data_IF_326929143530
#
_entry.id   IF_326929143530
#
_cell.length_a   1.000
_cell.length_b   1.000
_cell.length_c   1.000
_cell.angle_alpha   90.00
_cell.angle_beta   90.00
_cell.angle_gamma   90.00
#
_symmetry.space_group_name_H-M   'P 1'
#
loop_
_entity.id
_entity.type
_entity.pdbx_description
1 polymer ?
#
# COMPACT_ATOMS: atom_id res chain seq x y z
N UNK A 1 -13.17 22.33 -29.72
CA UNK A 1 -14.07 22.19 -28.23
C UNK A 1 -13.68 21.85 -27.53
N UNK A 2 -13.31 22.43 -26.21
CA UNK A 2 -12.39 21.81 -24.77
C UNK A 2 -12.80 20.96 -24.21
N UNK A 3 -14.07 20.15 -23.97
CA UNK A 3 -14.02 18.84 -23.97
C UNK A 3 -13.60 17.87 -24.65
N UNK A 4 -13.54 17.75 -25.93
CA UNK A 4 -12.94 17.23 -26.85
C UNK A 4 -11.17 17.12 -26.94
N UNK A 5 -10.58 18.47 -26.83
CA UNK A 5 -9.62 18.45 -26.77
C UNK A 5 -8.70 17.77 -25.26
N UNK A 6 -9.74 17.76 -24.08
CA UNK A 6 -8.82 17.39 -23.05
C UNK A 6 -9.00 15.92 -22.97
N UNK A 7 -10.07 15.46 -23.55
CA UNK A 7 -10.74 13.67 -24.06
C UNK A 7 -9.40 12.92 -24.86
N UNK A 8 -8.72 13.76 -25.74
CA UNK A 8 -7.53 13.26 -26.27
C UNK A 8 -6.43 13.31 -25.55
N UNK A 9 -5.95 13.90 -24.12
CA UNK A 9 -5.25 13.76 -23.46
C UNK A 9 -5.67 13.09 -22.02
N UNK A 10 -4.67 13.83 -21.00
CA UNK A 10 -5.18 13.43 -19.20
C UNK A 10 -6.16 13.90 -18.88
N UNK A 11 -7.04 14.69 -19.64
CA UNK A 11 -8.28 14.52 -19.41
C UNK A 11 -9.61 13.74 -19.41
N UNK A 12 -9.41 12.86 -20.01
CA UNK A 12 -10.05 10.90 -20.32
C UNK A 12 -10.13 10.11 -19.19
N UNK A 13 -9.25 10.67 -18.26
CA UNK A 13 -9.29 9.64 -17.49
C UNK A 13 -10.09 10.39 -15.92
N UNK A 14 -10.67 11.44 -16.43
CA UNK A 14 -11.65 12.44 -14.85
C UNK A 14 -12.48 12.06 -14.96
N UNK A 15 -13.60 11.99 -13.84
CA UNK A 15 -15.06 12.32 -14.26
C UNK A 15 -16.05 13.47 -14.36
N UNK A 16 -17.09 13.26 -14.76
CA UNK A 16 -17.79 14.65 -15.26
C UNK A 16 -18.45 15.60 -14.29
N UNK A 17 -17.59 15.41 -13.12
CA UNK A 17 -17.79 16.55 -12.22
C UNK A 17 -16.19 17.19 -11.91
N UNK A 18 -14.97 16.42 -12.30
CA UNK A 18 -13.84 16.99 -12.45
C UNK A 18 -13.55 18.04 -14.05
N UNK A 19 -14.30 17.25 -14.83
CA UNK A 19 -14.35 17.91 -15.91
C UNK A 19 -15.52 19.30 -15.97
N UNK A 20 -16.39 19.00 -15.19
CA UNK A 20 -17.08 20.30 -15.44
C UNK A 20 -16.61 21.71 -14.59
N UNK A 21 -15.85 21.24 -13.70
CA UNK A 21 -15.09 22.41 -13.00
C UNK A 21 -13.65 22.72 -14.27
N UNK A 22 -12.55 21.77 -14.42
CA UNK A 22 -11.94 22.18 -15.37
C UNK A 22 -12.68 23.37 -16.71
N UNK A 23 -13.50 23.04 -17.04
CA UNK A 23 -14.24 24.02 -18.17
C UNK A 23 -14.63 25.34 -17.05
N UNK A 24 -14.99 25.26 -16.06
CA UNK A 24 -15.27 26.63 -14.83
C UNK A 24 -14.20 27.51 -14.74
N UNK A 25 -12.99 26.65 -14.68
CA UNK A 25 -11.43 27.44 -14.76
C UNK A 25 -11.25 27.64 -15.51
N UNK A 26 -11.76 27.19 -17.59
CA UNK A 26 -11.14 27.73 -18.35
C UNK A 26 -12.30 28.50 -19.12
N UNK A 27 -12.95 29.61 -18.22
CA UNK A 27 -13.61 30.41 -18.42
C UNK A 27 -15.09 29.81 -19.06
N UNK A 28 -15.56 28.55 -18.91
CA UNK A 28 -16.45 28.08 -20.04
C UNK A 28 -18.06 27.97 -18.68
N UNK A 29 -18.85 28.57 -19.10
CA UNK A 29 -20.01 28.61 -18.74
C UNK A 29 -20.81 27.53 -18.67
N UNK A 30 -20.69 25.91 -18.23
CA UNK A 30 -21.58 24.88 -19.23
C UNK A 30 -22.11 24.27 -17.70
N UNK A 31 -23.20 23.60 -18.06
CA UNK A 31 -23.90 22.70 -16.83
C UNK A 31 -23.59 21.73 -16.89
N UNK A 32 -23.07 21.24 -15.65
CA UNK A 32 -22.77 20.20 -15.08
C UNK A 32 -23.65 18.81 -16.08
N UNK A 33 -24.55 18.59 -16.10
CA UNK A 33 -25.35 17.25 -17.32
C UNK A 33 -25.12 17.71 -18.61
N UNK A 34 -24.45 18.90 -19.23
CA UNK A 34 -24.26 19.03 -20.48
C UNK A 34 -22.61 18.09 -20.32
N UNK A 35 -21.56 18.60 -19.36
CA UNK A 35 -20.43 17.76 -19.41
C UNK A 35 -20.40 16.70 -19.24
N UNK A 36 -21.62 15.78 -18.23
CA UNK A 36 -21.79 14.22 -18.14
C UNK A 36 -22.34 13.78 -19.82
N UNK A 37 -22.98 14.47 -20.14
CA UNK A 37 -23.70 13.78 -21.55
C UNK A 37 -22.35 14.16 -22.56
N UNK A 38 -21.91 15.37 -22.89
CA UNK A 38 -21.04 15.14 -23.53
C UNK A 38 -20.03 14.28 -23.39
N UNK A 39 -19.33 14.02 -22.11
CA UNK A 39 -18.31 13.02 -21.77
C UNK A 39 -18.93 11.70 -22.06
N UNK A 40 -19.88 11.48 -22.35
CA UNK A 40 -20.45 10.08 -22.22
C UNK A 40 -20.46 9.69 -23.99
N UNK A 41 -20.46 11.15 -25.12
CA UNK A 41 -20.87 10.84 -26.28
C UNK A 41 -19.23 10.84 -27.05
N UNK A 42 -18.47 11.52 -26.25
CA UNK A 42 -17.12 11.62 -26.73
C UNK A 42 -15.68 10.65 -25.92
N UNK A 43 -16.09 9.70 -25.02
CA UNK A 43 -15.38 8.76 -24.95
C UNK A 43 -16.61 7.46 -23.73
N UNK A 44 -17.18 6.99 -24.90
CA UNK A 44 -18.70 6.15 -24.16
C UNK A 44 -17.52 4.82 -23.33
N UNK A 45 -16.21 4.73 -24.05
CA UNK A 45 -15.48 3.24 -23.27
C UNK A 45 -14.74 4.07 -22.16
N UNK A 46 -14.44 4.91 -21.77
CA UNK A 46 -13.95 5.48 -20.90
C UNK A 46 -14.67 5.73 -19.17
N UNK A 47 -16.03 6.10 -20.25
CA UNK A 47 -17.17 6.25 -19.43
C UNK A 47 -17.80 4.85 -18.44
N UNK A 48 -17.97 3.69 -19.33
CA UNK A 48 -18.88 2.26 -19.27
C UNK A 48 -16.81 1.74 -18.36
N UNK A 49 -16.12 1.81 -18.49
CA UNK A 49 -14.86 1.27 -17.53
C UNK A 49 -14.31 2.21 -16.31
N UNK A 50 -15.44 3.24 -16.22
CA UNK A 50 -15.30 4.02 -14.65
C UNK A 50 -16.49 3.43 -14.31
N UNK A 51 -17.79 3.33 -14.77
CA UNK A 51 -18.96 2.54 -14.22
C UNK A 51 -18.82 1.22 -13.79
N UNK A 52 -17.67 0.65 -14.19
CA UNK A 52 -17.30 -1.11 -14.24
C UNK A 52 -16.34 -1.16 -13.02
N UNK A 53 -16.01 0.29 -12.15
CA UNK A 53 -14.89 0.19 -11.07
C UNK A 53 -13.91 -0.52 -11.26
N UNK A 54 -13.25 -0.78 -12.67
CA UNK A 54 -12.04 -1.10 -12.61
C UNK A 54 -10.78 -0.43 -12.73
N UNK A 55 -10.34 -0.55 -11.51
CA UNK A 55 -8.45 0.23 -11.65
C UNK A 55 -8.04 0.04 -12.27
N UNK A 56 -7.63 0.98 -13.68
CA UNK A 56 -6.74 0.82 -14.47
C UNK A 56 -4.99 0.59 -14.04
N UNK A 57 -4.60 -0.44 -13.75
CA UNK A 57 -3.68 -0.91 -12.54
C UNK A 57 -2.72 -0.05 -13.94
N UNK A 58 -1.05 0.58 -12.80
CA UNK A 58 -0.27 1.49 -13.66
C UNK A 58 0.95 -0.18 -14.11
N UNK A 59 1.11 -0.05 -14.62
CA UNK A 59 2.42 -1.19 -15.27
C UNK A 59 4.14 -1.06 -14.31
N UNK A 60 3.85 -1.64 -13.16
CA UNK A 60 5.20 -1.76 -12.25
C UNK A 60 6.05 -2.43 -13.11
N UNK A 61 7.32 -2.05 -13.40
CA UNK A 61 8.47 -2.17 -14.46
C UNK A 61 9.90 -1.82 -13.34
N UNK A 62 10.08 -3.67 -12.53
CA UNK A 62 11.37 -3.21 -12.20
C UNK A 62 12.32 -3.69 -12.72
N UNK A 63 13.67 -3.06 -12.79
CA UNK A 63 14.72 -3.93 -13.38
C UNK A 63 14.86 -5.16 -13.68
N UNK A 64 14.73 -5.70 -12.07
CA UNK A 64 15.01 -7.20 -12.35
C UNK A 64 15.13 -7.46 -10.65
N UNK A 65 15.12 -8.76 -9.55
CA UNK A 65 15.10 -9.05 -8.58
C UNK A 65 16.17 -8.03 -7.86
N UNK A 66 15.44 -7.95 -6.38
CA UNK A 66 16.56 -6.89 -5.64
C UNK A 66 16.61 -5.88 -6.70
N UNK A 67 16.08 -5.32 -7.25
CA UNK A 67 16.35 -3.74 -7.70
C UNK A 67 15.69 -3.50 -6.68
N UNK A 68 14.29 -3.40 -6.04
CA UNK A 68 13.60 -3.00 -5.40
C UNK A 68 12.78 -3.31 -4.33
N UNK A 69 12.98 -3.25 -3.23
CA UNK A 69 11.85 -3.62 -1.97
C UNK A 69 11.25 -3.03 -1.28
N UNK A 70 9.63 -2.95 -1.39
CA UNK A 70 8.91 -2.32 -0.94
C UNK A 70 8.34 -2.79 0.66
N UNK A 71 8.77 -1.89 1.53
CA UNK A 71 8.70 -2.15 2.93
C UNK A 71 7.61 -1.42 3.65
N UNK A 72 6.30 -2.17 4.49
CA UNK A 72 5.01 -1.47 4.59
C UNK A 72 4.32 -2.28 6.44
N UNK A 73 3.65 -1.85 6.76
CA UNK A 73 3.00 -2.27 7.86
C UNK A 73 1.15 -2.24 7.71
N UNK A 74 0.57 -3.54 7.65
CA UNK A 74 -0.56 -4.07 7.40
C UNK A 74 -0.93 -3.98 9.39
N UNK A 75 -2.31 -2.66 9.20
CA UNK A 75 -2.53 -2.36 10.48
C UNK A 75 -3.85 -2.89 10.93
N UNK A 76 -4.60 -3.81 9.83
CA UNK A 76 -6.22 -4.15 10.25
C UNK A 76 -6.20 -5.20 11.32
N UNK A 77 -5.69 -5.48 11.53
CA UNK A 77 -5.35 -6.35 13.10
C UNK A 77 -4.89 -5.25 14.25
N UNK A 78 -4.57 -4.18 14.14
CA UNK A 78 -3.71 -2.89 15.11
C UNK A 78 -5.08 -3.44 16.37
N UNK A 79 -6.11 -3.16 16.40
CA UNK A 79 -7.11 -2.71 17.09
C UNK A 79 -7.57 -4.14 18.30
N UNK A 80 -7.02 -5.18 17.68
CA UNK A 80 -6.72 -6.03 18.82
C UNK A 80 -5.42 -6.08 18.97
N UNK A 81 -4.52 -5.57 18.96
CA UNK A 81 -2.96 -5.52 19.22
C UNK A 81 -2.17 -6.27 18.24
N UNK A 82 -2.30 -6.88 17.05
CA UNK A 82 -1.45 -7.41 16.29
C UNK A 82 -1.38 -6.11 14.83
N UNK A 83 -0.10 -6.43 15.14
CA UNK A 83 0.76 -5.65 13.44
C UNK A 83 1.62 -6.54 12.63
N UNK A 84 1.25 -5.94 11.41
CA UNK A 84 1.95 -7.64 10.41
C UNK A 84 2.90 -6.54 9.81
N UNK A 85 4.18 -6.81 9.54
CA UNK A 85 5.62 -5.90 8.89
C UNK A 85 5.99 -6.81 7.78
N UNK A 86 5.86 -6.14 7.01
CA UNK A 86 6.05 -6.69 5.53
C UNK A 86 7.27 -6.04 4.74
N UNK A 87 7.88 -6.87 3.80
CA UNK A 87 8.49 -6.89 2.59
C UNK A 87 8.52 -7.36 1.14
N UNK A 88 8.09 -6.87 0.57
CA UNK A 88 8.07 -7.96 -0.88
C UNK A 88 9.20 -7.08 -1.97
N UNK A 89 9.71 -7.92 -2.75
CA UNK A 89 10.57 -7.51 -4.00
C UNK A 89 9.34 -7.21 -5.11
N UNK A 90 9.65 -5.95 -5.75
CA UNK A 90 9.09 -5.17 -6.70
C UNK A 90 9.07 -5.72 -7.82
N UNK A 91 9.84 -6.56 -8.07
CA UNK A 91 9.84 -7.22 -9.34
C UNK A 91 9.31 -8.51 -9.76
N UNK A 92 9.64 -9.88 -8.62
CA UNK A 92 9.35 -11.34 -8.77
C UNK A 92 8.04 -11.26 -7.43
N UNK A 93 7.89 -10.39 -7.19
CA UNK A 93 6.51 -10.24 -5.71
C UNK A 93 6.74 -11.32 -5.00
N UNK A 94 8.05 -11.39 -4.51
CA UNK A 94 8.75 -12.61 -3.84
C UNK A 94 8.52 -11.81 -2.37
N UNK A 95 7.96 -12.39 -0.91
CA UNK A 95 7.95 -11.77 0.55
C UNK A 95 8.96 -12.11 0.60
N UNK A 96 10.27 -11.26 0.51
CA UNK A 96 11.04 -11.10 1.47
C UNK A 96 11.20 -11.54 2.97
N UNK A 97 10.45 -10.68 3.55
CA UNK A 97 10.05 -10.96 4.95
C UNK A 97 8.66 -10.81 5.32
N UNK A 98 7.51 -11.44 6.18
CA UNK A 98 6.59 -11.17 6.52
C UNK A 98 6.34 -11.75 8.39
N UNK A 99 6.23 -10.55 8.82
CA UNK A 99 5.75 -10.90 10.94
C UNK A 99 5.06 -9.92 11.48
N UNK A 100 4.27 -10.99 12.02
CA UNK A 100 3.42 -10.59 13.31
C UNK A 100 4.53 -10.10 14.46
N UNK A 101 3.83 -8.72 14.72
CA UNK A 101 4.57 -8.18 16.15
C UNK A 101 3.67 -7.60 16.61
N UNK A 102 3.90 -7.26 17.73
CA UNK A 102 3.09 -6.38 19.29
C UNK A 102 3.25 -4.70 18.65
N UNK A 103 4.36 -4.62 18.43
CA UNK A 103 4.49 -3.14 18.05
C UNK A 103 4.42 -2.84 16.54
N UNK A 104 3.98 -1.67 16.21
CA UNK A 104 4.60 -1.21 14.98
C UNK A 104 5.37 -0.20 14.26
N UNK A 105 6.15 0.17 15.69
CA UNK A 105 6.94 1.38 15.64
C UNK A 105 8.34 1.49 16.69
N UNK A 106 8.70 0.26 16.89
CA UNK A 106 10.24 0.27 16.97
C UNK A 106 11.07 -0.10 15.85
N UNK A 107 12.38 0.96 15.57
CA UNK A 107 13.53 1.35 14.34
C UNK A 107 14.04 -0.08 14.27
N UNK A 108 14.13 -0.17 15.37
CA UNK A 108 14.99 -1.70 15.91
C UNK A 108 15.00 -2.98 15.27
N UNK A 109 13.23 -3.25 15.42
CA UNK A 109 12.81 -4.81 15.14
C UNK A 109 12.51 -4.37 13.56
N UNK A 110 12.38 -3.41 12.88
CA UNK A 110 12.54 -2.96 11.22
C UNK A 110 13.64 -4.10 10.84
N UNK A 111 14.66 -3.14 10.94
CA UNK A 111 16.03 -3.11 11.22
C UNK A 111 16.75 -4.39 11.12
N UNK A 112 16.17 -5.20 12.66
CA UNK A 112 16.54 -7.01 13.06
C UNK A 112 15.98 -7.40 11.46
N UNK A 113 14.78 -7.21 11.12
CA UNK A 113 13.90 -8.19 9.93
C UNK A 113 15.17 -7.89 8.74
N UNK A 114 15.52 -7.02 8.58
CA UNK A 114 16.11 -6.12 7.21
C UNK A 114 17.49 -6.76 7.13
N UNK A 115 17.78 -7.16 8.16
CA UNK A 115 19.84 -7.36 8.41
C UNK A 115 19.22 -9.30 7.70
N UNK A 116 18.45 -9.55 8.89
CA UNK A 116 17.98 -10.95 8.49
C UNK A 116 18.07 -11.43 7.14
N UNK A 117 17.14 -10.21 6.45
CA UNK A 117 16.82 -10.32 4.89
C UNK A 117 18.47 -10.80 4.12
N UNK A 118 18.88 -10.04 4.49
CA UNK A 118 19.99 -9.49 3.50
C UNK A 118 21.15 -10.40 3.80
N UNK A 119 21.33 -11.58 5.19
CA UNK A 119 21.72 -12.52 5.28
C UNK A 119 21.27 -13.53 4.11
N UNK A 120 19.70 -13.66 4.74
CA UNK A 120 19.28 -14.69 4.03
C UNK A 120 19.77 -15.27 2.30
N UNK A 121 19.39 -13.82 1.69
CA UNK A 121 19.39 -13.31 0.25
C UNK A 121 21.17 -13.32 -0.33
N UNK A 122 21.99 -13.68 0.86
CA UNK A 122 23.15 -13.23 0.32
C UNK A 122 23.54 -11.76 -0.39
N UNK A 123 22.86 -10.72 0.02
CA UNK A 123 22.69 -9.96 -0.73
C UNK A 123 21.81 -8.43 -0.37
N UNK A 124 22.22 -7.49 -1.05
CA UNK A 124 21.15 -5.93 -0.28
C UNK A 124 20.35 -5.43 -1.85
N UNK A 125 19.20 -4.79 -1.19
CA UNK A 125 18.96 -3.94 -2.73
C UNK A 125 19.46 -3.57 -3.04
N UNK A 126 19.22 -3.39 -4.14
CA UNK A 126 19.40 -1.84 -4.96
C UNK A 126 19.18 -0.23 -4.57
N UNK A 127 17.63 -0.34 -4.32
CA UNK A 127 16.92 0.45 -3.33
C UNK A 127 15.82 -0.29 -2.53
N UNK A 128 15.45 0.54 -1.49
CA UNK A 128 14.51 0.27 -0.47
C UNK A 128 13.49 1.39 -0.64
N UNK A 129 12.15 1.10 -0.52
CA UNK A 129 11.16 1.90 -0.68
C UNK A 129 10.29 1.98 0.70
N UNK A 130 10.07 2.87 1.97
CA UNK A 130 9.01 2.80 2.49
C UNK A 130 8.62 4.03 3.12
N UNK A 131 7.13 4.48 3.46
CA UNK A 131 6.59 4.63 3.92
C UNK A 131 7.95 5.97 4.89
N UNK A 132 7.12 7.59 4.92
CA UNK A 132 7.76 8.34 5.52
C UNK A 132 7.23 8.11 7.09
N UNK A 133 7.89 7.37 7.64
CA UNK A 133 7.95 7.32 9.23
C UNK A 133 9.09 6.69 9.71
N UNK A 134 9.19 6.92 11.40
CA UNK A 134 10.36 6.82 12.21
C UNK A 134 10.68 5.49 12.47
N UNK A 135 10.13 4.50 12.31
CA UNK A 135 10.15 3.23 12.46
C UNK A 135 11.21 2.63 11.06
N UNK A 136 11.02 3.61 10.10
CA UNK A 136 11.92 2.79 9.17
C UNK A 136 13.53 3.54 8.96
N UNK A 137 13.63 4.53 10.34
CA UNK A 137 15.03 5.48 9.82
C UNK A 137 16.21 4.38 10.20
N UNK A 138 16.09 3.04 10.93
CA UNK A 138 17.38 2.56 10.87
C UNK A 138 17.81 1.57 9.88
N UNK A 139 16.60 1.06 8.76
CA UNK A 139 16.62 0.57 8.00
C UNK A 139 17.21 1.58 6.87
N UNK A 140 16.77 2.90 6.70
CA UNK A 140 16.83 3.98 6.05
C UNK A 140 18.93 4.06 5.72
N UNK A 141 18.89 4.08 7.24
CA UNK A 141 20.45 4.27 7.34
C UNK A 141 21.67 2.94 7.14
N UNK A 142 21.07 1.80 7.61
CA UNK A 142 21.83 0.36 6.68
C UNK A 142 21.86 0.55 5.60
N UNK A 143 20.80 0.78 4.94
CA UNK A 143 20.64 0.81 3.13
C UNK A 143 21.89 2.01 2.47
N UNK A 144 21.76 3.01 2.90
CA UNK A 144 22.57 3.98 2.94
C UNK A 144 24.09 3.44 3.16
N UNK A 145 24.07 2.76 4.23
CA UNK A 145 25.65 2.24 4.69
C UNK A 145 26.82 1.25 4.13
N UNK A 146 25.30 0.46 3.24
CA UNK A 146 25.75 -0.78 2.79
C UNK A 146 26.35 -0.46 1.08
N UNK A 147 25.43 1.20 0.87
CA UNK A 147 25.65 1.77 -0.67
C UNK A 147 26.73 3.20 -0.25
N UNK A 148 27.37 3.12 0.69
CA UNK A 148 28.03 4.87 1.08
C UNK A 148 29.29 4.80 0.04
N UNK A 149 29.47 4.32 -1.29
CA UNK A 149 30.11 4.82 -2.57
C UNK A 149 29.23 4.76 -3.59
N UNK A 150 27.82 4.81 -3.71
CA UNK A 150 26.77 4.89 -4.68
C UNK A 150 26.35 6.36 -4.23
N UNK A 151 26.20 7.40 -5.08
CA UNK A 151 25.44 8.42 -5.09
C UNK A 151 24.00 8.25 -5.40
N UNK A 152 23.43 7.64 -5.61
CA UNK A 152 22.25 6.79 -6.06
C UNK A 152 21.19 7.45 -4.97
N UNK A 153 19.75 7.51 -4.94
CA UNK A 153 18.98 7.44 -3.72
C UNK A 153 18.70 5.84 -3.57
N UNK A 154 19.32 5.51 -2.02
CA UNK A 154 19.13 3.85 -1.89
C UNK A 154 17.79 3.80 -0.46
N UNK A 155 17.22 4.88 -0.70
CA UNK A 155 16.09 4.43 0.58
C UNK A 155 15.10 5.54 -0.70
N UNK A 156 14.21 5.33 -0.42
CA UNK A 156 12.68 6.05 -1.66
C UNK A 156 12.02 6.33 -0.47
N UNK A 157 12.01 7.49 0.07
CA UNK A 157 10.19 7.74 0.99
C UNK A 157 9.51 8.16 -0.10
N UNK A 158 8.03 7.53 0.09
CA UNK A 158 7.41 7.73 -0.97
C UNK A 158 5.79 7.52 -0.29
N UNK A 159 4.45 7.81 -0.57
CA UNK A 159 3.41 7.66 -0.34
C UNK A 159 3.15 6.04 -0.36
N UNK A 160 2.40 5.86 0.54
CA UNK A 160 1.71 4.42 0.44
C UNK A 160 1.35 3.67 -1.17
N UNK A 161 0.68 4.80 -2.15
CA UNK A 161 0.19 5.25 -3.05
C UNK A 161 0.89 4.41 -4.29
N UNK A 162 2.48 4.31 -4.07
CA UNK A 162 3.75 3.79 -4.40
C UNK A 162 4.42 2.79 -3.96
N UNK A 163 3.69 2.55 -2.88
CA UNK A 163 3.98 1.13 -2.80
C UNK A 163 3.10 -0.18 -3.19
N UNK A 164 3.17 -0.26 -4.12
CA UNK A 164 1.23 -1.12 -5.06
C UNK A 164 1.61 -2.77 -5.15
N UNK A 165 3.09 -2.81 -4.68
CA UNK A 165 3.50 -4.18 -4.98
C UNK A 165 2.72 -4.82 -3.45
N UNK A 166 3.30 -4.53 -2.65
CA UNK A 166 3.09 -4.50 -0.90
C UNK A 166 1.23 -4.12 -0.65
N UNK A 167 1.04 -3.31 -1.31
CA UNK A 167 -0.56 -2.52 -1.17
C UNK A 167 -1.04 -3.82 -1.94
N UNK A 168 -0.54 -4.30 -3.09
CA UNK A 168 -1.79 -5.48 -3.46
C UNK A 168 -1.49 -6.99 -3.20
N UNK A 169 -0.31 -7.06 -2.42
CA UNK A 169 -0.51 -8.32 -1.37
C UNK A 169 -0.97 -8.32 -0.14
N UNK A 170 -1.41 -6.84 0.40
CA UNK A 170 -2.07 -7.10 1.36
C UNK A 170 -3.32 -7.49 1.43
N UNK A 171 -4.28 -6.69 0.23
CA UNK A 171 -4.88 -7.06 -0.37
C UNK A 171 -5.52 -9.03 -0.73
N UNK A 172 -4.47 -9.50 -0.89
CA UNK A 172 -4.52 -10.95 -0.82
C UNK A 172 -4.52 -11.63 0.47
N UNK A 173 -3.33 -11.29 1.24
CA UNK A 173 -3.58 -11.32 2.46
C UNK A 173 -4.77 -11.21 3.40
N UNK A 174 -5.68 -10.14 3.05
CA UNK A 174 -6.93 -10.19 3.52
C UNK A 174 -7.61 -10.88 3.31
N UNK A 175 -8.14 -11.08 2.22
CA UNK A 175 -8.71 -11.96 1.73
C UNK A 175 -8.76 -13.72 1.88
N UNK A 176 -7.46 -13.71 2.26
CA UNK A 176 -7.07 -15.17 1.97
C UNK A 176 -6.99 -15.63 3.47
N UNK A 177 -6.79 -15.10 4.43
CA UNK A 177 -6.02 -14.98 5.93
C UNK A 177 -7.03 -14.36 6.97
N UNK A 178 -6.41 -12.78 6.65
CA UNK A 178 -7.19 -11.98 7.76
C UNK A 178 -8.52 -11.51 8.25
N UNK A 179 -9.06 -11.72 7.12
CA UNK A 179 -10.61 -11.68 6.96
C UNK A 179 -11.42 -12.58 8.44
N UNK A 180 -10.63 -13.78 7.84
CA UNK A 180 -11.29 -14.70 9.08
C UNK A 180 -10.70 -14.38 10.58
N UNK A 181 -9.75 -14.27 11.01
CA UNK A 181 -9.22 -13.49 12.27
C UNK A 181 -10.07 -12.02 12.86
N UNK A 182 -9.99 -11.67 11.88
CA UNK A 182 -10.82 -10.08 12.14
C UNK A 182 -12.60 -10.78 12.56
N UNK A 183 -13.07 -11.49 11.94
CA UNK A 183 -14.08 -12.04 12.26
C UNK A 183 -14.66 -12.40 13.63
N UNK A 184 -13.25 -13.74 13.47
CA UNK A 184 -13.49 -14.13 14.85
C UNK A 184 -13.24 -13.17 16.28
N UNK A 185 -12.02 -12.00 16.13
CA UNK A 185 -12.00 -11.36 16.97
C UNK A 185 -13.28 -10.09 17.04
N UNK A 186 -13.83 -10.26 16.51
CA UNK A 186 -15.42 -9.28 16.50
C UNK A 186 -16.37 -10.09 16.68
N UNK A 187 -16.23 -11.72 17.18
CA UNK A 187 -17.56 -12.32 17.76
C UNK A 187 -17.22 -12.32 19.02
N UNK A 188 -15.28 -12.29 19.67
CA UNK A 188 -14.77 -12.10 21.19
C UNK A 188 -15.88 -10.38 21.40
N UNK A 189 -15.46 -8.93 20.75
CA UNK A 189 -16.23 -8.44 21.10
C UNK A 189 -17.41 -8.47 21.36
N UNK A 190 -18.39 -9.05 20.58
CA UNK A 190 -19.75 -9.27 20.39
C UNK A 190 -19.88 -9.82 21.67
N UNK A 191 -19.56 -11.00 22.19
CA UNK A 191 -19.63 -11.95 22.99
C UNK A 191 -19.45 -11.54 24.29
N UNK A 192 -18.66 -10.30 24.70
CA UNK A 192 -18.05 -9.33 25.98
C UNK A 192 -16.65 -10.72 25.91
N UNK A 193 -16.70 -10.82 25.85
CA UNK A 193 -15.47 -11.23 25.72
C UNK A 193 -13.72 -10.48 25.87
N UNK A 194 -13.68 -9.37 24.81
CA UNK A 194 -13.19 -8.61 24.34
C UNK A 194 -13.84 -7.30 24.80
N UNK A 195 -12.76 -6.59 25.46
CA UNK A 195 -13.14 -5.20 25.86
C UNK A 195 -12.28 -4.10 25.01
N UNK A 196 -11.08 -4.97 24.79
CA UNK A 196 -9.95 -4.08 24.33
C UNK A 196 -9.18 -3.47 25.05
N UNK A 197 -9.03 -3.55 26.29
CA UNK A 197 -8.14 -3.11 27.30
C UNK A 197 -6.58 -3.37 26.94
N UNK A 198 -5.99 -2.82 28.14
CA UNK A 198 -4.56 -3.79 28.33
C UNK A 198 -4.40 -5.62 28.29
N UNK A 199 -5.03 -5.61 29.10
CA UNK A 199 -4.99 -7.10 29.82
C UNK A 199 -5.45 -8.02 28.35
N UNK A 200 -6.60 -7.69 27.42
CA UNK A 200 -7.53 -8.29 26.64
C UNK A 200 -6.25 -8.39 25.46
N UNK A 201 -6.11 -7.58 25.15
CA UNK A 201 -4.75 -7.58 23.85
C UNK A 201 -3.54 -7.96 24.18
N UNK A 202 -3.25 -7.52 25.09
CA UNK A 202 -1.76 -9.23 26.02
C UNK A 202 -2.48 -10.38 25.59
N UNK A 203 -3.32 -11.09 25.81
CA UNK A 203 -4.05 -12.66 26.16
C UNK A 203 -3.99 -12.71 25.20
N UNK A 204 -4.54 -11.83 24.06
CA UNK A 204 -5.08 -12.39 22.48
C UNK A 204 -3.66 -12.49 21.64
N UNK A 205 -2.66 -11.57 22.29
CA UNK A 205 -0.93 -11.47 21.77
C UNK A 205 -0.27 -13.18 22.13
N UNK A 206 -0.83 -13.20 23.44
CA UNK A 206 0.01 -14.69 23.93
C UNK A 206 -0.62 -16.39 23.73
N UNK A 207 -1.99 -15.97 23.07
CA UNK A 207 -2.79 -16.98 22.92
C UNK A 207 -2.80 -17.24 21.24
N UNK A 208 -2.74 -16.16 20.50
CA UNK A 208 -2.76 -15.92 19.06
C UNK A 208 -1.80 -15.71 18.14
N UNK A 209 -0.64 -14.83 18.78
CA UNK A 209 0.24 -14.71 18.17
C UNK A 209 1.17 -15.90 17.40
N UNK A 210 1.15 -16.81 17.33
CA UNK A 210 1.84 -17.76 17.00
C UNK A 210 0.98 -18.77 15.82
N UNK A 211 -0.64 -18.38 16.33
CA UNK A 211 -1.54 -19.06 15.42
C UNK A 211 -1.69 -18.01 13.93
N UNK A 212 -1.77 -16.84 13.85
CA UNK A 212 -1.63 -16.16 13.04
C UNK A 212 0.23 -16.36 12.44
N UNK A 213 -0.36 -17.56 11.28
CA UNK A 213 0.36 -18.23 10.23
C UNK A 213 0.29 -16.95 8.76
N UNK A 214 1.33 -16.18 8.93
CA UNK A 214 1.40 -15.16 7.43
C UNK A 214 2.72 -15.79 6.64
#
# INVERSE_FOLDING_TARGET
MFIHEQVQESGQLNGYRWMHLKCLHSGLTVRKETVRLLMRALNPGGVNNRLKRKLKRREYNGQGPNFIWHLDSYDKLKPVGFCIKGCIDGYSRFIVWLHVNRTSSDPRVIAGYYIKAVIRNNGVPLRMRGDLGTENTHTAQMQTFFHRNDHRNTFIYGTSQHNQCIESWWSVLRRENTDFWISLFQTFKKDKFYTGDFIDKNLLQFCFMKLLKV
#
